data_IF_328566620482
#
_entry.id   IF_328566620482
#
_cell.length_a   1.000
_cell.length_b   1.000
_cell.length_c   1.000
_cell.angle_alpha   90.00
_cell.angle_beta   90.00
_cell.angle_gamma   90.00
#
_symmetry.space_group_name_H-M   'P 1'
#
loop_
_entity.id
_entity.type
_entity.pdbx_description
1 polymer ?
#
# COMPACT_ATOMS: atom_id res chain seq x y z
N UNK A 1 69.80 -57.66 -11.86
CA UNK A 1 69.62 -57.67 -10.37
C UNK A 1 68.23 -57.26 -9.96
N UNK A 2 67.54 -58.33 -9.80
CA UNK A 2 67.25 -58.77 -8.62
C UNK A 2 66.19 -57.97 -7.98
N UNK A 3 64.73 -58.42 -7.46
CA UNK A 3 63.67 -58.98 -7.86
C UNK A 3 62.60 -59.09 -6.61
N UNK A 4 61.16 -59.24 -6.99
CA UNK A 4 60.08 -59.21 -6.02
C UNK A 4 59.59 -58.08 -5.41
N UNK A 5 58.50 -57.94 -4.44
CA UNK A 5 57.21 -58.45 -4.74
C UNK A 5 55.94 -58.01 -4.48
N UNK A 6 54.72 -57.80 -4.64
CA UNK A 6 53.14 -57.57 -3.95
C UNK A 6 53.69 -57.67 -2.35
N UNK A 7 52.82 -57.13 -1.71
CA UNK A 7 51.77 -57.15 -0.71
C UNK A 7 50.52 -56.18 -0.15
N UNK A 8 49.57 -56.45 -0.24
CA UNK A 8 48.37 -55.93 0.45
C UNK A 8 48.55 -55.76 1.89
N UNK A 9 48.03 -54.45 1.86
CA UNK A 9 47.49 -53.96 3.55
C UNK A 9 46.11 -53.08 3.25
N UNK A 10 45.48 -53.86 3.16
CA UNK A 10 43.44 -53.23 3.67
C UNK A 10 43.90 -51.92 4.31
N UNK A 11 43.78 -50.97 4.18
CA UNK A 11 43.11 -50.44 5.42
C UNK A 11 41.86 -49.35 4.89
N UNK A 12 40.85 -49.78 5.88
CA UNK A 12 39.20 -49.20 5.56
C UNK A 12 39.53 -47.80 6.25
N UNK A 13 39.72 -46.96 5.52
CA UNK A 13 39.35 -45.51 6.26
C UNK A 13 37.85 -45.69 6.01
N UNK A 14 37.27 -45.16 7.50
CA UNK A 14 36.47 -44.99 7.67
C UNK A 14 36.14 -43.16 6.90
N UNK A 15 36.09 -42.92 5.70
CA UNK A 15 35.25 -41.73 5.50
C UNK A 15 33.70 -41.57 6.21
N UNK A 16 33.86 -41.22 7.45
CA UNK A 16 32.99 -40.36 8.87
C UNK A 16 32.95 -39.33 7.17
N UNK A 17 31.57 -39.27 6.48
CA UNK A 17 31.76 -37.96 5.65
C UNK A 17 31.12 -36.86 6.83
N UNK A 18 32.33 -35.78 6.87
CA UNK A 18 31.92 -35.01 7.91
C UNK A 18 30.94 -33.78 6.65
N UNK A 19 29.79 -34.00 6.77
CA UNK A 19 28.71 -33.90 5.94
C UNK A 19 29.14 -31.95 7.23
N UNK A 20 29.57 -31.75 6.22
CA UNK A 20 29.71 -29.92 6.43
C UNK A 20 28.51 -29.57 6.05
N UNK A 21 27.90 -28.60 7.41
CA UNK A 21 26.71 -28.15 7.49
C UNK A 21 26.56 -26.80 7.10
N UNK A 22 26.59 -26.81 5.63
CA UNK A 22 26.46 -25.54 5.02
C UNK A 22 25.82 -24.61 5.89
N UNK A 23 26.34 -23.29 5.47
CA UNK A 23 25.90 -21.94 7.15
C UNK A 23 24.20 -22.14 6.45
N UNK A 24 23.49 -22.17 7.34
CA UNK A 24 21.81 -22.27 7.74
C UNK A 24 21.30 -21.57 6.72
N UNK A 25 21.75 -19.95 6.20
CA UNK A 25 21.04 -18.80 5.36
C UNK A 25 21.03 -19.63 4.17
N UNK A 26 21.99 -20.29 3.76
CA UNK A 26 22.40 -20.92 2.75
C UNK A 26 21.69 -22.09 2.08
N UNK A 27 21.09 -22.83 3.26
CA UNK A 27 20.48 -24.20 2.81
C UNK A 27 18.65 -23.61 2.62
N UNK A 28 18.50 -22.71 3.66
CA UNK A 28 16.94 -22.15 2.93
C UNK A 28 16.61 -21.32 1.04
N UNK A 29 17.77 -20.71 1.52
CA UNK A 29 18.28 -20.06 0.09
C UNK A 29 18.07 -21.03 -1.31
N UNK A 30 18.98 -22.46 -1.11
CA UNK A 30 19.21 -23.65 -2.02
C UNK A 30 17.54 -24.06 -2.40
N UNK A 31 16.55 -24.12 -0.66
CA UNK A 31 15.53 -25.16 -0.97
C UNK A 31 14.34 -24.07 -1.50
N UNK A 32 14.35 -22.50 -1.42
CA UNK A 32 13.67 -21.91 -2.40
C UNK A 32 13.60 -21.56 -3.75
N UNK A 33 15.25 -21.70 -3.82
CA UNK A 33 15.58 -21.96 -5.53
C UNK A 33 14.84 -22.99 -6.21
N UNK A 34 15.35 -24.23 -5.60
CA UNK A 34 14.75 -25.48 -5.83
C UNK A 34 12.55 -25.44 -5.99
N UNK A 35 12.10 -24.87 -4.79
CA UNK A 35 10.93 -24.65 -5.11
C UNK A 35 10.82 -24.08 -6.20
N UNK A 36 11.17 -22.65 -6.37
CA UNK A 36 10.98 -21.78 -7.80
C UNK A 36 11.26 -21.94 -8.97
N UNK A 37 12.65 -23.33 -8.71
CA UNK A 37 12.35 -24.22 -10.30
C UNK A 37 11.21 -25.21 -10.42
N UNK A 38 10.38 -25.32 -9.42
CA UNK A 38 9.78 -26.43 -9.89
C UNK A 38 8.23 -25.68 -10.05
N UNK A 39 8.04 -24.98 -9.60
CA UNK A 39 6.69 -23.73 -10.07
C UNK A 39 6.97 -23.10 -10.97
N UNK A 40 8.13 -22.72 -11.60
CA UNK A 40 8.15 -22.75 -13.45
C UNK A 40 8.09 -23.62 -13.95
N UNK A 41 7.73 -25.05 -13.27
CA UNK A 41 7.51 -26.08 -14.69
C UNK A 41 6.27 -26.52 -14.25
N UNK A 42 5.76 -25.65 -13.93
CA UNK A 42 4.39 -26.25 -13.27
C UNK A 42 4.28 -27.52 -12.52
N UNK A 43 5.35 -27.87 -12.10
CA UNK A 43 5.47 -29.36 -11.02
C UNK A 43 4.88 -28.67 -9.34
N UNK A 44 3.24 -28.22 -9.94
CA UNK A 44 2.64 -27.76 -7.67
C UNK A 44 3.12 -28.43 -7.09
N UNK A 45 2.63 -29.81 -7.53
CA UNK A 45 2.62 -31.00 -6.20
C UNK A 45 3.81 -31.04 -5.68
N UNK A 46 4.85 -31.08 -6.59
CA UNK A 46 6.18 -31.64 -5.77
C UNK A 46 6.96 -30.47 -5.52
N UNK A 47 6.41 -28.98 -5.74
CA UNK A 47 6.88 -27.72 -4.88
C UNK A 47 6.03 -27.89 -3.84
N UNK A 48 5.18 -28.37 -3.64
CA UNK A 48 4.72 -28.52 -2.28
C UNK A 48 4.73 -29.13 -1.51
N UNK A 49 5.20 -30.41 -1.98
CA UNK A 49 5.94 -31.34 -1.03
C UNK A 49 7.36 -31.14 -0.28
N UNK A 50 7.81 -30.00 -1.48
CA UNK A 50 9.60 -29.33 -0.70
C UNK A 50 8.98 -28.30 0.52
N UNK A 51 7.69 -27.20 0.07
CA UNK A 51 7.26 -26.49 0.68
C UNK A 51 7.12 -26.90 2.34
N UNK A 52 6.44 -28.35 2.14
CA UNK A 52 6.37 -29.10 4.03
C UNK A 52 7.42 -29.15 4.55
N UNK A 53 8.51 -30.14 3.68
CA UNK A 53 10.00 -30.15 4.14
C UNK A 53 10.56 -28.95 4.90
N UNK A 54 10.55 -27.49 3.88
CA UNK A 54 11.06 -26.13 4.65
C UNK A 54 10.53 -25.82 6.13
N UNK A 55 9.15 -26.09 5.82
CA UNK A 55 8.12 -25.53 7.05
C UNK A 55 8.57 -26.53 8.25
N UNK A 56 8.83 -27.99 7.94
CA UNK A 56 9.41 -28.80 9.47
C UNK A 56 10.38 -28.66 9.85
N UNK A 57 11.48 -28.50 8.73
CA UNK A 57 12.66 -27.75 9.44
C UNK A 57 12.89 -26.15 9.65
N UNK A 58 11.72 -25.33 9.71
CA UNK A 58 11.96 -23.84 9.81
C UNK A 58 10.94 -24.07 11.61
N UNK A 59 10.10 -25.25 11.55
CA UNK A 59 9.38 -25.15 12.94
C UNK A 59 9.93 -26.06 14.11
N UNK A 60 11.04 -26.66 13.76
CA UNK A 60 12.49 -27.31 14.81
C UNK A 60 13.42 -26.08 14.83
N UNK A 61 13.89 -25.24 14.19
CA UNK A 61 14.67 -24.35 14.48
C UNK A 61 14.03 -23.10 14.64
N UNK A 62 12.81 -22.57 15.48
CA UNK A 62 12.16 -21.66 15.48
C UNK A 62 12.31 -20.38 14.73
N UNK A 63 12.38 -20.53 13.22
CA UNK A 63 12.38 -19.68 12.14
C UNK A 63 11.12 -19.22 12.00
N UNK A 64 10.88 -18.19 12.81
CA UNK A 64 9.10 -17.81 12.42
C UNK A 64 8.61 -17.08 11.05
N UNK A 65 10.05 -16.23 10.56
CA UNK A 65 9.54 -16.00 8.94
C UNK A 65 9.44 -17.18 7.73
N UNK A 66 10.44 -18.00 8.22
CA UNK A 66 10.30 -19.47 7.12
C UNK A 66 9.13 -19.61 7.38
N UNK A 67 8.53 -20.36 8.54
CA UNK A 67 7.40 -20.61 8.91
C UNK A 67 6.39 -19.96 8.09
N UNK A 68 6.20 -18.58 8.40
CA UNK A 68 5.10 -18.08 7.86
C UNK A 68 5.49 -18.15 6.38
N UNK A 69 6.52 -17.69 5.56
CA UNK A 69 6.58 -17.93 4.59
C UNK A 69 6.10 -19.26 3.46
N UNK A 70 6.29 -20.43 4.17
CA UNK A 70 5.91 -21.48 3.78
C UNK A 70 4.29 -21.93 3.69
N UNK A 71 3.71 -21.28 4.98
CA UNK A 71 2.69 -21.16 4.96
C UNK A 71 1.71 -20.65 4.52
N UNK A 72 2.28 -19.40 3.46
CA UNK A 72 1.70 -18.41 2.36
C UNK A 72 2.24 -19.48 1.12
N UNK A 73 2.95 -20.22 1.00
CA UNK A 73 2.95 -21.05 -0.68
C UNK A 73 2.35 -22.58 -0.55
N UNK A 74 2.15 -22.57 1.00
CA UNK A 74 1.26 -23.90 0.91
C UNK A 74 -0.33 -23.55 0.53
N UNK A 75 -0.69 -22.38 1.26
CA UNK A 75 -2.16 -21.71 0.85
C UNK A 75 -2.29 -21.56 -0.64
N UNK A 76 -0.91 -20.98 -1.58
CA UNK A 76 -1.06 -20.91 -2.92
C UNK A 76 -1.18 -21.90 -3.78
N UNK A 77 -0.29 -23.24 -3.39
CA UNK A 77 -0.12 -24.26 -4.20
C UNK A 77 -1.39 -24.81 -3.69
N UNK A 78 -2.03 -25.13 -2.81
CA UNK A 78 -3.54 -25.85 -2.38
C UNK A 78 -4.04 -25.02 -3.29
N UNK A 79 -4.57 -23.93 -3.49
CA UNK A 79 -5.62 -23.31 -4.18
C UNK A 79 -5.57 -23.48 -5.64
N UNK A 80 -4.32 -24.20 -6.02
CA UNK A 80 -4.28 -24.27 -7.43
C UNK A 80 -4.39 -25.83 -7.83
N UNK A 81 -4.30 -26.73 -6.92
CA UNK A 81 -4.46 -28.28 -6.91
C UNK A 81 -5.31 -28.71 -6.40
N UNK A 82 -6.30 -28.48 -5.51
CA UNK A 82 -7.87 -28.63 -4.90
C UNK A 82 -8.75 -28.19 -5.46
N UNK A 83 -9.47 -28.93 -5.89
CA UNK A 83 -10.89 -28.15 -6.56
C UNK A 83 -11.68 -27.36 -5.58
N UNK A 84 -12.41 -26.26 -5.76
CA UNK A 84 -12.91 -25.52 -4.87
C UNK A 84 -12.05 -25.31 -3.57
N UNK A 85 -10.92 -24.38 -3.31
CA UNK A 85 -10.20 -25.04 -2.26
C UNK A 85 -10.15 -23.47 -1.35
N UNK A 86 -10.46 -22.96 -2.26
CA UNK A 86 -10.14 -21.24 -1.47
C UNK A 86 -11.29 -21.10 -0.25
N UNK A 87 -12.06 -21.44 -0.19
CA UNK A 87 -12.90 -21.00 1.00
C UNK A 87 -12.98 -22.28 2.03
N UNK A 88 -12.42 -23.61 1.86
CA UNK A 88 -12.10 -24.47 2.42
C UNK A 88 -10.87 -24.20 3.55
N UNK A 89 -9.97 -23.59 2.39
CA UNK A 89 -8.53 -22.95 3.08
C UNK A 89 -8.46 -21.98 4.04
N UNK A 90 -9.40 -20.51 3.19
CA UNK A 90 -9.91 -19.60 4.07
C UNK A 90 -9.95 -19.96 5.83
N UNK A 91 -11.32 -20.92 5.82
CA UNK A 91 -11.76 -21.62 6.99
C UNK A 91 -11.01 -22.12 8.10
N UNK A 92 -10.17 -23.11 7.05
CA UNK A 92 -8.80 -23.62 7.63
C UNK A 92 -7.89 -22.57 8.39
N UNK A 93 -7.57 -21.77 7.87
CA UNK A 93 -6.90 -20.48 8.00
C UNK A 93 -7.32 -19.28 8.96
N UNK A 94 -8.19 -19.37 9.30
CA UNK A 94 -9.09 -18.23 10.30
C UNK A 94 -9.29 -19.43 11.62
N UNK A 95 -9.55 -21.00 11.42
CA UNK A 95 -9.39 -21.32 12.65
C UNK A 95 -7.86 -21.70 13.19
N UNK A 96 -7.19 -21.83 12.74
CA UNK A 96 -5.41 -21.55 13.25
C UNK A 96 -5.13 -20.48 13.57
N UNK A 97 -5.60 -18.88 12.89
CA UNK A 97 -5.16 -17.97 13.59
C UNK A 97 -5.30 -18.06 14.62
N UNK A 98 -6.43 -18.21 15.40
CA UNK A 98 -7.02 -18.37 16.86
C UNK A 98 -6.47 -19.45 17.56
N UNK A 99 -6.12 -20.12 17.04
CA UNK A 99 -5.19 -21.35 18.05
C UNK A 99 -3.44 -20.71 18.04
N UNK A 100 -3.42 -20.36 17.07
CA UNK A 100 -1.43 -20.22 16.65
C UNK A 100 -0.97 -19.40 17.60
N UNK A 101 0.10 -19.93 18.31
CA UNK A 101 1.20 -18.60 19.67
C UNK A 101 1.05 -17.79 18.98
N UNK A 102 1.73 -16.41 19.52
CA UNK A 102 2.56 -15.72 18.94
C UNK A 102 3.73 -16.19 18.42
N UNK A 103 4.42 -15.04 17.16
CA UNK A 103 3.82 -14.23 16.45
C UNK A 103 3.07 -14.93 15.54
N UNK A 104 3.00 -15.95 15.39
CA UNK A 104 2.05 -17.00 14.10
C UNK A 104 0.37 -16.03 14.23
N UNK A 105 -0.30 -15.73 15.39
CA UNK A 105 -1.65 -15.57 15.31
C UNK A 105 -1.93 -14.62 15.08
N UNK A 106 -0.98 -13.04 14.99
CA UNK A 106 -1.07 -11.76 14.69
C UNK A 106 -1.08 -11.82 13.08
N UNK A 107 0.09 -12.85 12.96
CA UNK A 107 0.25 -12.28 11.08
C UNK A 107 -0.93 -13.46 10.60
N UNK A 108 -1.24 -14.84 10.91
CA UNK A 108 -2.56 -15.36 10.25
C UNK A 108 -3.78 -14.65 10.27
N UNK A 109 -4.45 -14.02 11.33
CA UNK A 109 -5.24 -12.39 11.73
C UNK A 109 -5.08 -11.47 10.19
N UNK A 110 -3.65 -11.10 10.04
CA UNK A 110 -3.34 -10.24 9.14
C UNK A 110 -3.75 -10.89 8.17
N UNK A 111 -3.49 -11.80 7.38
CA UNK A 111 -3.68 -12.57 6.47
C UNK A 111 -4.78 -12.98 6.09
N UNK A 112 -5.46 -13.16 7.05
CA UNK A 112 -7.04 -14.23 6.87
C UNK A 112 -7.59 -12.78 6.52
N UNK A 113 -7.65 -11.77 7.12
CA UNK A 113 -8.10 -10.30 6.61
C UNK A 113 -7.89 -9.94 5.11
N UNK A 114 -6.71 -9.96 4.60
CA UNK A 114 -6.42 -10.02 3.35
C UNK A 114 -7.39 -10.58 2.23
N UNK A 115 -7.68 -11.96 2.73
CA UNK A 115 -7.89 -13.30 1.89
C UNK A 115 -9.65 -12.73 2.09
N UNK A 116 -9.89 -12.78 3.15
CA UNK A 116 -11.25 -12.09 2.88
C UNK A 116 -11.98 -11.35 2.23
N UNK A 117 -11.25 -10.20 2.15
CA UNK A 117 -10.96 -8.52 1.13
C UNK A 117 -11.27 -9.54 0.19
N UNK A 118 -9.90 -9.80 -0.34
CA UNK A 118 -9.57 -10.46 -2.15
C UNK A 118 -10.72 -11.55 -2.55
N UNK A 119 -11.38 -12.46 -1.52
CA UNK A 119 -12.33 -12.93 -1.82
C UNK A 119 -13.49 -12.13 -2.39
N UNK A 120 -14.35 -11.06 -1.73
CA UNK A 120 -15.01 -10.23 -1.77
C UNK A 120 -14.54 -9.38 -3.04
N UNK A 121 -13.16 -9.29 -2.99
CA UNK A 121 -13.41 -8.32 -4.50
C UNK A 121 -13.31 -9.10 -5.98
N UNK A 122 -12.51 -10.32 -5.59
CA UNK A 122 -12.94 -11.31 -6.87
C UNK A 122 -14.06 -11.80 -6.86
N UNK A 123 -15.17 -11.24 -6.38
CA UNK A 123 -16.34 -11.73 -6.20
C UNK A 123 -17.67 -11.04 -6.06
N UNK A 124 -17.35 -9.89 -6.61
CA UNK A 124 -18.19 -7.98 -6.48
C UNK A 124 -19.51 -8.54 -6.38
N UNK A 125 -20.03 -8.80 -7.96
CA UNK A 125 -20.97 -8.97 -8.63
C UNK A 125 -21.74 -10.20 -7.90
N UNK A 126 -22.03 -11.17 -6.96
CA UNK A 126 -22.17 -12.19 -6.54
C UNK A 126 -22.67 -11.25 -5.52
N UNK A 127 -22.13 -10.26 -4.54
CA UNK A 127 -22.77 -9.84 -3.33
C UNK A 127 -23.54 -8.51 -3.45
N UNK A 128 -23.86 -8.00 -5.11
CA UNK A 128 -25.14 -7.27 -4.85
C UNK A 128 -26.42 -7.36 -4.98
N UNK A 129 -26.54 -8.83 -5.10
CA UNK A 129 -27.86 -9.38 -4.52
C UNK A 129 -28.40 -9.64 -2.96
N UNK A 130 -27.66 -9.94 -1.90
CA UNK A 130 -27.24 -10.67 -0.88
C UNK A 130 -27.94 -9.93 0.13
N UNK A 131 -28.39 -10.04 0.94
CA UNK A 131 -29.32 -9.42 2.27
C UNK A 131 -28.56 -9.74 3.53
N UNK A 132 -28.43 -8.76 4.41
CA UNK A 132 -27.62 -9.54 5.73
C UNK A 132 -29.05 -10.16 6.49
N UNK A 133 -28.61 -11.88 6.77
CA UNK A 133 -29.24 -12.02 8.01
C UNK A 133 -28.79 -12.52 8.87
N UNK A 134 -29.39 -12.86 10.19
CA UNK A 134 -28.91 -13.47 11.36
C UNK A 134 -28.80 -14.28 11.70
N UNK A 135 -29.02 -14.85 10.66
CA UNK A 135 -29.14 -16.87 10.64
C UNK A 135 -27.79 -17.28 9.22
N UNK A 136 -27.28 -16.57 9.14
CA UNK A 136 -26.27 -16.56 8.06
C UNK A 136 -25.26 -18.05 8.32
N UNK A 137 -25.20 -18.57 7.33
CA UNK A 137 -24.64 -19.97 7.49
C UNK A 137 -23.06 -19.57 7.65
N UNK A 138 -22.35 -21.42 7.94
CA UNK A 138 -21.13 -20.98 8.46
C UNK A 138 -20.07 -20.97 7.17
N UNK A 139 -21.29 -21.08 5.73
CA UNK A 139 -20.16 -21.32 4.48
C UNK A 139 -20.74 -19.30 4.22
N UNK A 140 -19.08 -19.41 3.65
CA UNK A 140 -18.92 -17.95 3.12
C UNK A 140 -19.29 -17.12 1.97
N UNK A 141 -19.87 -18.56 1.35
CA UNK A 141 -20.48 -18.14 0.10
C UNK A 141 -21.91 -17.69 0.06
N UNK A 142 -22.43 -17.57 0.94
CA UNK A 142 -23.81 -17.40 1.56
C UNK A 142 -23.91 -16.11 1.96
N UNK A 143 -22.55 -15.55 2.86
CA UNK A 143 -22.13 -14.40 3.36
C UNK A 143 -22.83 -12.89 3.05
N UNK A 144 -23.40 -12.14 3.75
CA UNK A 144 -23.00 -10.72 2.73
C UNK A 144 -22.51 -9.88 3.35
N UNK A 145 -22.19 -8.85 2.16
CA UNK A 145 -21.49 -8.02 2.49
C UNK A 145 -21.12 -7.54 3.81
N UNK A 146 -22.01 -7.16 4.51
CA UNK A 146 -21.57 -6.68 6.18
C UNK A 146 -21.30 -7.43 6.50
N UNK A 147 -21.27 -8.82 6.93
CA UNK A 147 -21.31 -10.01 7.63
C UNK A 147 -19.63 -10.15 7.41
N UNK A 148 -19.10 -10.23 6.15
CA UNK A 148 -17.65 -10.47 5.36
C UNK A 148 -17.00 -9.24 6.26
N UNK A 149 -17.69 -8.01 5.71
CA UNK A 149 -16.74 -6.57 6.16
C UNK A 149 -16.78 -6.66 7.93
N UNK A 150 -17.49 -7.27 8.49
CA UNK A 150 -17.08 -7.77 9.88
C UNK A 150 -16.53 -8.31 10.45
N UNK A 151 -16.34 -9.24 9.77
CA UNK A 151 -15.22 -10.94 9.38
C UNK A 151 -13.99 -10.11 9.76
N UNK A 152 -13.36 -9.45 8.48
CA UNK A 152 -12.19 -8.65 8.23
C UNK A 152 -11.93 -8.34 9.02
N UNK A 153 -12.98 -7.00 10.00
CA UNK A 153 -12.38 -6.30 10.69
C UNK A 153 -12.01 -7.10 11.96
N UNK A 154 -12.81 -7.64 12.09
CA UNK A 154 -12.78 -8.43 13.50
C UNK A 154 -11.09 -9.51 13.25
N UNK A 155 -10.76 -10.02 12.31
CA UNK A 155 -9.60 -10.36 11.82
C UNK A 155 -8.55 -9.11 12.08
N UNK A 156 -8.46 -8.04 11.26
CA UNK A 156 -7.46 -7.12 11.33
C UNK A 156 -7.41 -6.28 12.96
N UNK A 157 -8.29 -6.41 13.72
CA UNK A 157 -8.30 -5.63 15.07
C UNK A 157 -7.63 -7.30 16.14
N UNK A 158 -8.25 -8.28 15.65
CA UNK A 158 -7.33 -9.41 16.38
C UNK A 158 -5.95 -9.61 15.74
N UNK A 159 -5.41 -9.19 14.70
CA UNK A 159 -3.80 -9.01 14.16
C UNK A 159 -3.55 -8.17 15.61
N UNK A 160 -3.64 -7.19 16.16
CA UNK A 160 -3.14 -6.26 17.18
C UNK A 160 -3.88 -6.15 18.40
N UNK A 161 -4.21 -7.41 18.47
CA UNK A 161 -4.57 -7.84 19.91
C UNK A 161 -3.69 -7.89 20.55
N UNK A 162 -2.09 -8.46 20.62
CA UNK A 162 -1.36 -8.77 21.60
C UNK A 162 -0.16 -7.13 21.36
N UNK A 163 -0.69 -6.14 21.56
CA UNK A 163 0.18 -4.77 21.24
C UNK A 163 1.75 -4.73 21.77
N UNK A 164 1.33 -4.69 23.07
CA UNK A 164 2.86 -4.54 23.28
C UNK A 164 3.79 -5.83 23.13
N UNK A 165 3.80 -6.85 22.69
CA UNK A 165 4.67 -8.37 22.24
C UNK A 165 4.83 -7.54 21.02
N UNK A 166 4.14 -6.79 20.11
CA UNK A 166 3.90 -6.43 18.54
C UNK A 166 5.36 -5.66 18.69
N UNK A 167 4.74 -4.67 19.71
CA UNK A 167 5.94 -3.28 19.42
C UNK A 167 6.94 -3.84 20.09
N UNK A 168 7.38 -4.42 20.65
CA UNK A 168 8.89 -5.15 20.88
C UNK A 168 9.35 -6.03 19.52
N UNK A 169 8.74 -6.34 19.01
CA UNK A 169 9.00 -7.53 17.36
C UNK A 169 9.87 -6.44 16.78
N UNK A 170 10.68 -6.81 16.35
CA UNK A 170 11.28 -5.99 15.01
C UNK A 170 11.00 -6.54 13.82
N UNK A 171 10.53 -5.83 12.82
CA UNK A 171 10.13 -6.00 11.95
C UNK A 171 10.78 -6.75 11.25
N UNK A 172 12.48 -6.64 10.93
CA UNK A 172 13.70 -6.86 10.54
C UNK A 172 13.70 -7.72 10.72
N UNK A 173 13.20 -9.00 11.99
CA UNK A 173 13.33 -10.06 12.09
C UNK A 173 12.23 -11.07 10.48
N UNK A 174 11.46 -10.45 10.11
CA UNK A 174 10.47 -10.84 8.98
C UNK A 174 11.34 -10.55 7.58
N UNK A 175 12.52 -10.09 7.23
CA UNK A 175 13.10 -9.43 6.44
C UNK A 175 12.83 -10.50 4.85
N UNK A 176 12.93 -11.82 5.09
CA UNK A 176 12.88 -12.74 4.19
C UNK A 176 11.87 -13.14 3.58
N UNK A 177 10.89 -12.55 4.28
CA UNK A 177 8.92 -12.73 3.44
C UNK A 177 8.46 -11.21 3.68
N UNK A 178 9.46 -10.16 3.33
CA UNK A 178 9.08 -8.99 2.91
C UNK A 178 9.38 -8.34 1.88
N UNK A 179 8.63 -7.77 0.97
CA UNK A 179 9.05 -7.11 0.00
C UNK A 179 9.61 -5.24 0.42
N UNK A 180 10.85 -5.56 0.03
CA UNK A 180 11.52 -4.22 0.09
C UNK A 180 10.44 -2.95 -0.49
N UNK A 181 9.93 -1.76 0.77
CA UNK A 181 9.29 -0.87 -0.20
C UNK A 181 10.21 0.21 -1.04
N UNK A 182 9.62 0.58 -1.98
CA UNK A 182 10.62 2.22 -2.14
C UNK A 182 10.13 2.73 -1.04
N UNK A 183 11.29 3.76 -0.61
CA UNK A 183 11.11 4.30 0.69
C UNK A 183 10.85 4.27 1.30
N UNK A 184 10.84 3.10 2.04
CA UNK A 184 10.24 2.63 3.46
C UNK A 184 11.13 2.64 4.69
N UNK A 185 12.22 2.91 4.37
CA UNK A 185 13.52 2.52 5.35
C UNK A 185 13.13 3.17 6.66
N UNK A 186 13.18 2.80 8.08
CA UNK A 186 13.06 3.30 8.94
C UNK A 186 11.08 3.72 9.62
N UNK A 187 10.39 3.58 8.68
CA UNK A 187 9.14 4.01 8.96
C UNK A 187 8.67 2.89 9.81
N UNK A 188 8.31 1.91 9.73
CA UNK A 188 8.09 0.59 10.39
C UNK A 188 8.99 -0.54 11.05
N UNK A 189 9.19 0.60 11.97
CA UNK A 189 10.61 -0.46 13.20
C UNK A 189 10.00 -1.62 13.67
N UNK A 190 8.64 -1.97 13.75
CA UNK A 190 7.97 -3.28 14.41
C UNK A 190 6.96 -3.87 13.63
N UNK A 191 6.76 -5.14 14.01
CA UNK A 191 5.74 -6.06 13.95
C UNK A 191 4.40 -5.11 14.20
N UNK A 192 4.18 -4.45 15.13
CA UNK A 192 3.16 -3.70 15.09
C UNK A 192 2.64 -2.32 13.76
N UNK A 193 4.19 -1.47 13.65
CA UNK A 193 3.87 -0.84 12.77
C UNK A 193 3.24 -1.33 11.13
N UNK A 194 4.05 -2.70 10.96
CA UNK A 194 3.51 -3.42 9.95
C UNK A 194 2.10 -3.70 9.79
N UNK A 195 1.89 -4.30 10.77
CA UNK A 195 0.42 -5.02 10.60
C UNK A 195 -0.65 -3.72 10.93
N UNK A 196 -0.33 -2.89 11.81
CA UNK A 196 -1.21 -1.59 12.25
C UNK A 196 -1.60 -0.88 10.92
N UNK A 197 -0.69 -0.42 9.67
CA UNK A 197 -0.50 0.31 8.56
C UNK A 197 -1.02 -0.99 7.29
N UNK A 198 -1.45 -2.17 7.64
CA UNK A 198 -2.31 -2.92 6.63
C UNK A 198 -3.33 -2.68 7.34
N UNK A 199 -4.07 -3.08 8.59
CA UNK A 199 -4.99 -2.38 8.71
C UNK A 199 -6.16 -1.29 8.41
N UNK A 200 -4.82 0.00 8.76
CA UNK A 200 -5.06 1.33 8.73
C UNK A 200 -5.57 1.29 6.90
N UNK A 201 -5.06 0.74 6.06
CA UNK A 201 -4.74 0.62 4.49
C UNK A 201 -6.52 0.45 4.17
N UNK A 202 -6.37 -0.99 4.71
CA UNK A 202 -8.17 -1.42 4.56
C UNK A 202 -9.23 -0.13 5.01
N UNK A 203 -9.51 0.02 6.30
CA UNK A 203 -9.98 1.18 7.20
C UNK A 203 -9.85 2.25 6.58
N UNK A 204 -9.33 2.63 5.40
CA UNK A 204 -9.18 3.89 4.04
C UNK A 204 -10.09 3.75 3.32
N UNK A 205 -10.69 2.57 3.14
CA UNK A 205 -11.20 1.71 2.06
C UNK A 205 -12.42 2.75 2.26
N UNK A 206 -13.29 3.26 0.68
CA UNK A 206 -14.64 4.19 0.37
C UNK A 206 -15.42 3.69 -0.15
N UNK A 207 -15.06 2.04 -0.97
CA UNK A 207 -15.56 1.66 -1.78
C UNK A 207 -16.92 0.90 -0.95
N UNK A 208 -16.90 0.61 0.30
CA UNK A 208 -17.95 0.02 1.05
C UNK A 208 -19.19 1.00 1.22
N UNK A 209 -19.80 0.97 -0.06
CA UNK A 209 -21.25 2.05 0.55
C UNK A 209 -22.03 1.28 1.26
N UNK A 210 -21.46 0.64 2.61
CA UNK A 210 -22.98 -0.47 3.47
C UNK A 210 -24.02 0.56 4.18
N UNK A 211 -25.51 -0.26 4.04
CA UNK A 211 -26.29 0.55 4.86
C UNK A 211 -25.83 1.38 6.21
N UNK A 212 -25.63 2.56 6.57
CA UNK A 212 -25.45 3.60 7.73
C UNK A 212 -26.25 3.35 8.54
N UNK A 213 -26.10 2.65 10.04
CA UNK A 213 -26.84 3.22 11.05
C UNK A 213 -27.47 4.84 11.19
N UNK A 214 -28.23 5.33 11.93
CA UNK A 214 -28.37 6.40 12.48
C UNK A 214 -27.58 7.37 12.81
N UNK A 215 -27.07 6.46 13.67
CA UNK A 215 -25.19 7.35 14.34
C UNK A 215 -24.21 6.64 13.67
N UNK A 216 -24.05 6.38 12.92
CA UNK A 216 -22.94 6.13 12.02
C UNK A 216 -21.88 7.22 12.37
N UNK A 217 -20.94 7.09 12.92
CA UNK A 217 -19.40 7.29 13.04
C UNK A 217 -18.70 8.34 11.98
N UNK A 218 -18.48 9.20 12.37
CA UNK A 218 -17.97 10.19 11.34
C UNK A 218 -16.87 11.40 12.14
N UNK A 219 -16.12 11.50 10.62
CA UNK A 219 -15.04 12.59 11.37
C UNK A 219 -15.15 13.65 11.09
N UNK A 220 -16.45 14.47 12.02
CA UNK A 220 -17.17 15.69 11.85
C UNK A 220 -16.28 16.87 13.16
N UNK A 221 -15.42 16.89 13.51
CA UNK A 221 -14.49 17.60 14.66
C UNK A 221 -13.41 17.94 14.02
N UNK A 222 -13.24 19.20 14.05
CA UNK A 222 -11.92 19.92 13.84
C UNK A 222 -10.45 19.80 14.41
N UNK A 223 -11.13 18.87 15.76
CA UNK A 223 -10.06 18.34 16.42
C UNK A 223 -9.13 16.81 15.77
N UNK A 224 -9.59 16.30 15.12
CA UNK A 224 -8.92 15.76 13.87
C UNK A 224 -7.62 15.85 13.69
N UNK A 225 -7.55 17.35 13.12
CA UNK A 225 -6.68 17.93 12.67
C UNK A 225 -5.70 18.55 13.56
N UNK A 226 -5.55 18.42 14.85
CA UNK A 226 -4.78 19.01 15.86
C UNK A 226 -3.62 18.27 15.64
N UNK A 227 -2.35 19.18 16.25
CA UNK A 227 -1.14 18.78 16.73
C UNK A 227 -1.36 17.11 17.49
N UNK A 228 -0.17 16.06 16.88
CA UNK A 228 -0.41 14.91 17.32
C UNK A 228 -0.45 15.02 19.41
N UNK A 229 0.01 15.79 20.22
CA UNK A 229 -0.17 15.53 21.24
C UNK A 229 -1.76 15.75 21.93
N UNK A 230 -1.96 16.64 21.58
CA UNK A 230 -3.90 17.19 21.50
C UNK A 230 -4.51 15.61 20.94
N UNK A 231 -4.14 15.75 19.83
CA UNK A 231 -5.09 14.00 19.00
C UNK A 231 -4.14 12.95 19.75
N UNK A 232 -3.33 12.19 19.86
CA UNK A 232 -3.27 11.10 20.99
C UNK A 232 -4.27 11.23 22.09
N UNK A 233 -4.63 12.26 22.97
CA UNK A 233 -5.52 12.77 23.73
C UNK A 233 -6.94 12.47 23.45
N UNK A 234 -7.75 12.68 22.38
CA UNK A 234 -8.74 12.65 22.18
C UNK A 234 -9.16 11.19 22.26
N UNK A 235 -11.07 11.54 23.32
CA UNK A 235 -11.85 10.26 23.33
C UNK A 235 -12.48 9.94 22.27
N UNK A 236 -12.11 9.70 21.24
CA UNK A 236 -13.02 8.87 19.83
C UNK A 236 -13.49 7.76 20.78
N UNK A 237 -14.96 7.65 20.17
CA UNK A 237 -16.24 6.54 20.86
C UNK A 237 -16.75 6.16 19.51
N UNK A 238 -17.70 5.26 19.69
CA UNK A 238 -18.60 4.88 18.29
C UNK A 238 -19.06 3.69 18.71
N UNK A 239 -20.44 3.94 18.83
CA UNK A 239 -21.19 1.94 19.23
C UNK A 239 -21.96 1.73 17.60
N UNK A 240 -20.79 2.09 16.23
CA UNK A 240 -21.12 1.67 15.31
C UNK A 240 -19.71 0.34 14.86
N UNK A 241 -20.53 -0.61 14.97
CA UNK A 241 -19.12 -2.03 15.19
C UNK A 241 -18.71 -2.35 13.53
N UNK A 242 -19.71 -1.51 12.42
CA UNK A 242 -18.67 -1.58 11.14
C UNK A 242 -18.29 0.02 10.74
N UNK A 243 -17.81 0.89 11.60
CA UNK A 243 -17.06 2.02 11.05
C UNK A 243 -15.36 1.71 10.78
N UNK A 244 -15.43 1.73 9.64
CA UNK A 244 -13.99 1.25 9.48
C UNK A 244 -13.00 2.64 10.02
N UNK A 245 -13.72 4.28 9.51
CA UNK A 245 -13.36 4.83 10.18
C UNK A 245 -12.76 5.35 11.18
N UNK A 246 -13.81 4.42 11.87
CA UNK A 246 -13.40 4.84 13.70
C UNK A 246 -12.51 4.15 14.17
N UNK A 247 -12.42 2.82 13.51
CA UNK A 247 -10.68 1.77 13.36
C UNK A 247 -9.75 2.16 13.35
N UNK A 248 -9.76 2.98 11.50
CA UNK A 248 -8.68 3.42 11.23
C UNK A 248 -8.04 4.66 12.02
N UNK A 249 -9.02 5.38 12.34
CA UNK A 249 -8.66 6.75 13.05
C UNK A 249 -8.28 6.28 14.68
N UNK A 250 -8.41 5.39 15.19
CA UNK A 250 -8.13 5.13 16.68
C UNK A 250 -6.90 4.07 16.27
N UNK A 251 -6.53 3.61 15.43
CA UNK A 251 -4.96 3.06 15.35
C UNK A 251 -4.22 3.64 14.85
N UNK A 252 -4.67 4.90 14.54
CA UNK A 252 -3.66 5.91 13.74
C UNK A 252 -2.93 6.91 15.63
N UNK A 253 -4.22 6.64 16.15
CA UNK A 253 -4.18 7.17 17.90
C UNK A 253 -2.89 6.66 18.60
N UNK A 254 -3.12 5.07 18.43
CA UNK A 254 -2.51 3.82 19.01
C UNK A 254 -0.89 4.23 18.65
N UNK A 255 -0.57 4.02 16.90
CA UNK A 255 1.05 4.26 16.34
C UNK A 255 1.08 5.66 16.66
N UNK A 256 0.49 6.78 16.73
CA UNK A 256 1.22 7.85 17.38
C UNK A 256 1.61 7.89 18.68
N UNK A 257 0.61 7.39 19.89
CA UNK A 257 1.11 7.14 21.24
C UNK A 257 2.62 6.79 21.28
N UNK A 258 2.72 5.43 20.35
CA UNK A 258 4.04 4.46 20.35
C UNK A 258 5.15 4.97 19.96
N UNK A 259 4.93 5.83 19.27
CA UNK A 259 6.20 6.57 18.54
C UNK A 259 6.65 8.14 18.68
N UNK A 260 5.72 8.10 19.61
CA UNK A 260 5.68 10.11 20.09
C UNK A 260 7.08 10.66 21.10
N UNK A 261 7.79 9.35 21.42
CA UNK A 261 8.81 9.15 22.15
C UNK A 261 10.32 9.20 21.62
N UNK A 262 10.33 8.67 20.56
CA UNK A 262 11.34 8.21 19.36
C UNK A 262 12.44 9.34 19.31
N UNK A 263 13.61 8.73 19.05
CA UNK A 263 14.72 9.72 19.13
C UNK A 263 14.71 10.51 17.11
N UNK A 264 14.79 9.14 16.81
CA UNK A 264 14.40 9.24 15.50
C UNK A 264 12.97 9.51 15.01
N UNK A 265 12.47 10.17 14.76
CA UNK A 265 10.78 11.27 14.16
C UNK A 265 10.02 10.40 12.83
N UNK A 266 11.31 9.66 12.30
CA UNK A 266 10.91 9.20 10.72
C UNK A 266 9.26 8.36 10.91
N UNK A 267 9.21 7.55 11.38
CA UNK A 267 8.35 6.77 11.90
C UNK A 267 6.80 7.28 13.00
N UNK A 268 7.16 8.44 13.41
CA UNK A 268 6.36 9.55 13.99
C UNK A 268 5.42 10.04 12.67
N UNK A 269 6.52 10.86 11.92
CA UNK A 269 6.41 11.97 11.15
C UNK A 269 5.66 11.24 10.04
N UNK A 270 5.56 9.96 10.00
CA UNK A 270 5.07 9.18 8.64
C UNK A 270 4.11 8.93 9.02
N UNK A 271 3.47 8.70 10.61
CA UNK A 271 2.34 7.86 10.88
C UNK A 271 0.99 9.17 11.52
N UNK A 272 1.98 10.73 11.41
CA UNK A 272 1.44 11.47 11.20
C UNK A 272 0.62 12.06 10.07
N UNK A 273 1.76 12.14 9.50
CA UNK A 273 1.18 12.51 7.69
C UNK A 273 0.12 11.36 7.72
N UNK A 274 0.28 10.29 7.74
CA UNK A 274 -1.03 9.25 7.38
C UNK A 274 -1.91 9.96 7.76
N UNK A 275 -1.71 9.56 9.34
CA UNK A 275 -3.23 10.73 10.13
C UNK A 275 -4.14 11.84 9.51
N UNK A 276 -3.08 12.98 9.14
CA UNK A 276 -3.61 13.71 8.50
C UNK A 276 -4.37 13.79 7.35
N UNK A 277 -3.95 12.70 6.09
CA UNK A 277 -4.15 12.25 4.99
C UNK A 277 -5.85 11.69 5.34
N UNK A 278 -5.91 10.69 6.25
CA UNK A 278 -7.08 9.81 6.65
C UNK A 278 -7.93 10.77 7.29
N UNK A 279 -7.73 11.78 8.18
CA UNK A 279 -9.14 12.56 8.16
C UNK A 279 -9.03 13.74 6.98
N UNK A 280 -8.12 14.12 6.17
CA UNK A 280 -8.75 14.87 5.06
C UNK A 280 -9.53 13.90 4.18
N UNK A 281 -9.01 12.88 3.73
CA UNK A 281 -9.82 12.28 2.93
C UNK A 281 -11.29 12.00 3.48
N UNK A 282 -11.35 11.47 4.81
CA UNK A 282 -12.93 11.15 5.74
C UNK A 282 -13.72 12.00 6.29
N UNK A 283 -13.15 12.98 6.23
CA UNK A 283 -13.88 14.21 6.88
C UNK A 283 -14.88 14.48 6.37
N UNK A 284 -16.16 14.60 6.86
CA UNK A 284 -17.37 15.78 6.13
C UNK A 284 -17.11 17.40 6.38
N UNK A 285 -16.18 17.68 6.94
CA UNK A 285 -16.09 19.35 7.06
C UNK A 285 -15.22 20.32 5.52
N UNK A 286 -16.41 21.10 5.78
CA UNK A 286 -16.27 21.63 4.40
C UNK A 286 -14.77 22.75 4.27
N UNK A 287 -14.35 22.83 5.41
CA UNK A 287 -13.25 23.81 5.38
C UNK A 287 -11.62 22.41 5.37
N UNK A 288 -11.85 21.57 5.18
CA UNK A 288 -10.93 20.50 5.43
C UNK A 288 -9.41 20.76 4.93
N UNK A 289 -9.27 20.93 3.62
CA UNK A 289 -8.19 21.70 2.70
C UNK A 289 -7.22 23.01 3.82
N UNK A 290 -8.12 23.61 4.44
CA UNK A 290 -7.20 24.70 5.30
C UNK A 290 -6.46 24.21 6.49
N UNK A 291 -8.01 23.12 7.11
CA UNK A 291 -7.47 22.37 8.30
C UNK A 291 -6.18 21.49 8.02
N UNK A 292 -6.20 20.94 6.91
CA UNK A 292 -5.26 20.07 6.66
C UNK A 292 -3.64 20.60 6.35
N UNK A 293 -3.90 21.72 5.15
CA UNK A 293 -2.66 22.76 5.36
C UNK A 293 -1.88 23.23 6.78
N UNK A 294 -2.97 23.92 7.35
CA UNK A 294 -2.23 24.08 8.93
C UNK A 294 -1.55 22.86 9.76
N UNK A 295 -2.30 21.69 9.51
CA UNK A 295 -2.01 20.68 10.26
C UNK A 295 -0.55 20.80 10.06
N UNK A 296 -0.53 20.67 8.91
CA UNK A 296 0.86 20.05 7.86
C UNK A 296 1.89 21.26 8.16
N UNK A 297 1.70 22.38 8.09
CA UNK A 297 2.53 22.74 8.47
C UNK A 297 2.84 23.23 9.96
N UNK A 298 2.49 23.25 10.86
CA UNK A 298 2.41 22.96 12.42
C UNK A 298 3.75 21.58 12.55
N UNK A 299 2.88 20.61 11.77
CA UNK A 299 4.40 19.24 11.73
C UNK A 299 5.22 19.76 10.92
N UNK A 300 5.37 20.13 9.99
CA UNK A 300 7.02 20.82 9.65
C UNK A 300 7.71 21.64 10.64
N UNK A 301 7.08 22.75 10.82
CA UNK A 301 7.67 23.50 12.31
C UNK A 301 8.54 22.74 12.64
N UNK A 302 7.53 21.80 13.53
CA UNK A 302 8.43 20.95 14.72
C UNK A 302 9.44 19.79 14.45
N UNK A 303 9.21 20.15 12.91
CA UNK A 303 10.07 18.50 12.34
C UNK A 303 10.86 18.84 11.48
N UNK A 304 11.16 19.93 10.70
CA UNK A 304 11.83 20.50 10.13
C UNK A 304 13.44 20.76 9.78
N UNK A 305 14.08 20.42 11.03
CA UNK A 305 15.17 19.74 11.23
C UNK A 305 15.99 18.21 10.57
N UNK A 306 14.69 17.60 10.47
CA UNK A 306 14.90 16.14 10.55
C UNK A 306 14.88 15.89 9.26
N UNK A 307 15.84 15.07 8.38
CA UNK A 307 15.64 14.62 6.81
C UNK A 307 14.81 14.62 6.33
N UNK A 308 13.98 13.45 7.71
CA UNK A 308 12.66 12.77 6.69
C UNK A 308 11.02 14.13 6.63
N UNK A 309 11.12 15.40 7.41
CA UNK A 309 10.88 16.41 6.70
C UNK A 309 10.41 17.06 5.74
N UNK A 310 11.12 16.41 4.67
CA UNK A 310 11.18 16.86 3.08
C UNK A 310 9.38 15.82 2.92
N UNK A 311 9.42 14.77 3.18
CA UNK A 311 7.84 13.77 3.05
C UNK A 311 6.64 15.07 3.33
N UNK A 312 6.62 15.82 4.63
CA UNK A 312 5.42 16.50 4.97
C UNK A 312 5.54 17.60 3.93
N UNK A 313 6.50 18.72 3.58
CA UNK A 313 6.94 19.77 2.49
C UNK A 313 6.30 18.92 0.96
N UNK A 314 6.59 17.58 0.63
CA UNK A 314 6.09 17.16 -0.50
C UNK A 314 4.25 17.01 -0.37
N UNK A 315 3.77 16.99 0.83
CA UNK A 315 2.77 16.95 0.93
C UNK A 315 1.77 18.18 0.93
N UNK A 316 3.10 19.44 1.24
CA UNK A 316 2.01 20.42 1.47
C UNK A 316 2.18 21.37 0.19
N UNK A 317 3.28 20.84 -0.46
CA UNK A 317 3.41 21.24 -2.28
C UNK A 317 2.39 20.91 -2.43
N UNK A 318 2.01 19.17 -2.96
CA UNK A 318 1.15 18.68 -3.69
C UNK A 318 -0.47 19.15 -3.04
N UNK A 319 -0.43 20.00 -1.77
CA UNK A 319 -1.88 19.91 -1.75
C UNK A 319 -1.77 21.83 -2.06
N UNK A 320 -0.84 22.33 -2.02
CA UNK A 320 -0.97 24.26 -2.37
C UNK A 320 -1.27 23.77 -4.13
N UNK A 321 -0.50 22.96 -4.83
CA UNK A 321 -0.66 22.61 -6.34
C UNK A 321 -2.35 22.25 -6.55
N UNK A 322 -3.17 21.55 -6.17
CA UNK A 322 -4.17 21.37 -6.09
C UNK A 322 -5.10 22.36 -5.74
N UNK A 323 -4.97 22.99 -4.29
CA UNK A 323 -5.48 24.21 -3.93
C UNK A 323 -6.05 25.71 -4.84
N UNK A 324 -4.54 25.24 -5.84
CA UNK A 324 -4.21 26.25 -6.89
C UNK A 324 -4.67 26.53 -7.74
N UNK A 325 -5.91 25.34 -8.05
CA UNK A 325 -7.05 24.99 -9.22
C UNK A 325 -8.53 25.70 -8.69
N UNK A 326 -8.46 26.28 -7.78
CA UNK A 326 -9.85 27.05 -6.98
C UNK A 326 -9.81 28.32 -7.81
N UNK A 327 -8.61 29.01 -8.12
CA UNK A 327 -8.25 30.01 -8.65
C UNK A 327 -9.06 30.43 -10.04
N UNK A 328 -9.94 31.83 -9.52
CA UNK A 328 -10.99 32.39 -10.73
C UNK A 328 -10.94 33.85 -10.68
N UNK A 329 -10.35 34.23 -11.87
CA UNK A 329 -10.12 35.44 -12.11
C UNK A 329 -10.93 36.60 -12.17
N UNK A 330 -12.03 36.07 -11.96
CA UNK A 330 -13.38 36.82 -11.91
C UNK A 330 -13.87 37.01 -10.48
N UNK A 331 -13.25 35.88 -9.60
CA UNK A 331 -13.86 35.72 -8.09
C UNK A 331 -12.55 36.60 -7.17
N UNK A 332 -12.70 37.57 -6.44
CA UNK A 332 -11.46 38.19 -5.60
C UNK A 332 -11.38 37.33 -4.89
N UNK A 333 -12.14 36.44 -3.60
CA UNK A 333 -11.90 35.93 -2.87
C UNK A 333 -11.31 34.58 -3.02
N UNK A 334 -10.90 34.64 -4.14
CA UNK A 334 -9.79 32.95 -5.01
C UNK A 334 -8.35 33.65 -5.36
N UNK A 335 -7.93 34.66 -5.38
CA UNK A 335 -7.16 35.43 -5.66
C UNK A 335 -5.43 35.07 -4.70
N UNK A 336 -5.89 34.61 -3.35
CA UNK A 336 -4.45 34.17 -2.87
C UNK A 336 -4.27 32.15 -3.13
N UNK A 337 -5.01 31.82 -4.06
CA UNK A 337 -4.81 30.64 -5.08
C UNK A 337 -3.85 30.77 -6.14
N UNK A 338 -3.55 31.95 -6.88
CA UNK A 338 -3.19 32.39 -8.16
C UNK A 338 -1.56 31.90 -7.40
N UNK A 339 -1.09 32.34 -6.68
CA UNK A 339 0.76 32.59 -6.56
C UNK A 339 0.93 30.46 -5.62
N UNK A 340 -0.13 29.89 -5.44
CA UNK A 340 0.02 28.35 -4.51
C UNK A 340 1.10 27.53 -5.14
N UNK A 341 1.14 27.67 -6.48
CA UNK A 341 2.33 26.79 -7.40
C UNK A 341 3.99 27.68 -7.46
N UNK A 342 3.59 29.05 -7.06
CA UNK A 342 4.79 29.62 -7.38
C UNK A 342 5.24 29.22 -5.56
N UNK A 343 4.28 29.48 -4.35
CA UNK A 343 4.83 29.62 -3.18
C UNK A 343 5.52 27.44 -3.45
N UNK A 344 4.54 26.63 -3.74
CA UNK A 344 4.93 25.17 -3.67
C UNK A 344 6.86 25.19 -4.21
N UNK A 345 6.38 25.61 -5.33
CA UNK A 345 7.59 25.59 -5.77
C UNK A 345 9.23 26.53 -5.19
N UNK A 346 8.94 27.43 -4.61
CA UNK A 346 9.87 27.84 -3.78
C UNK A 346 10.11 27.10 -2.43
N UNK A 347 9.23 26.69 -1.65
CA UNK A 347 9.13 25.85 -0.48
C UNK A 347 9.61 24.82 -0.78
N UNK A 348 9.87 23.63 -2.25
CA UNK A 348 10.12 22.62 -2.23
C UNK A 348 12.06 22.91 -2.80
N UNK A 349 12.24 24.46 -3.15
CA UNK A 349 13.44 24.35 -3.38
C UNK A 349 14.16 24.54 -2.28
N UNK A 350 13.70 25.56 -1.21
CA UNK A 350 14.09 25.47 0.12
C UNK A 350 14.32 24.33 0.99
N UNK A 351 13.44 23.56 0.69
CA UNK A 351 13.37 22.01 1.67
C UNK A 351 14.63 21.25 0.77
N UNK A 352 14.69 21.16 -0.24
CA UNK A 352 15.45 20.36 -1.12
C UNK A 352 16.87 20.93 -0.61
N UNK A 353 17.13 22.10 -0.38
CA UNK A 353 18.63 22.97 0.01
C UNK A 353 19.01 22.49 1.29
N UNK A 354 18.05 22.49 2.07
CA UNK A 354 18.16 22.32 3.89
C UNK A 354 18.43 20.72 3.47
N UNK A 355 17.97 19.84 2.85
CA UNK A 355 18.03 18.21 2.82
C UNK A 355 18.41 17.45 1.74
N UNK A 356 19.49 17.88 1.19
CA UNK A 356 19.42 17.78 -0.48
C UNK A 356 19.80 15.98 -0.23
N UNK A 357 20.01 14.90 0.89
CA UNK A 357 20.44 13.48 0.69
C UNK A 357 18.69 13.41 1.60
N UNK A 358 17.70 13.29 1.53
CA UNK A 358 16.45 13.09 2.45
C UNK A 358 15.65 11.78 0.90
N UNK A 359 15.24 11.20 1.43
CA UNK A 359 14.49 10.15 1.05
C UNK A 359 13.31 11.12 0.03
N UNK A 360 12.83 11.86 0.56
CA UNK A 360 11.96 12.82 -0.28
C UNK A 360 12.26 13.89 -1.01
N UNK A 361 13.59 14.12 -1.49
CA UNK A 361 14.17 15.27 -2.18
C UNK A 361 14.08 14.55 -3.27
N UNK A 362 14.36 13.91 -3.69
CA UNK A 362 13.83 13.32 -5.30
C UNK A 362 12.49 13.81 -5.68
N UNK A 363 11.38 13.36 -4.60
CA UNK A 363 10.06 13.65 -5.11
C UNK A 363 9.56 15.32 -4.84
N UNK A 364 10.32 15.85 -4.32
CA UNK A 364 10.60 17.52 -4.64
C UNK A 364 11.04 18.07 -5.63
N UNK A 365 12.08 17.19 -6.91
CA UNK A 365 12.63 17.47 -7.68
C UNK A 365 11.51 17.53 -8.87
N UNK A 366 10.94 15.86 -9.09
CA UNK A 366 10.23 15.45 -9.71
C UNK A 366 8.73 16.46 -9.78
N UNK A 367 8.41 16.76 -8.37
CA UNK A 367 7.56 17.77 -8.59
C UNK A 367 7.85 19.19 -8.99
N UNK A 368 9.09 19.93 -8.98
CA UNK A 368 9.37 20.93 -9.68
C UNK A 368 9.53 20.65 -10.87
N UNK A 369 9.67 19.94 -11.49
CA UNK A 369 10.07 19.82 -12.59
C UNK A 369 8.54 19.26 -13.65
N UNK A 370 7.60 18.76 -13.13
CA UNK A 370 5.96 18.99 -13.16
C UNK A 370 5.80 19.79 -13.12
N UNK A 371 6.16 21.43 -12.45
CA UNK A 371 5.77 22.37 -12.65
C UNK A 371 6.16 23.38 -13.56
N UNK A 372 7.57 22.98 -14.18
CA UNK A 372 8.10 23.66 -14.81
C UNK A 372 8.01 23.41 -16.70
N UNK A 373 7.33 21.91 -16.77
CA UNK A 373 6.60 21.20 -18.00
C UNK A 373 5.99 21.91 -18.72
N UNK A 374 6.50 22.29 -19.74
CA UNK A 374 5.43 23.00 -21.10
C UNK A 374 4.37 22.47 -21.98
N UNK A 375 3.04 22.73 -21.35
CA UNK A 375 2.08 22.30 -22.23
C UNK A 375 1.43 23.52 -22.72
N UNK A 376 1.10 22.94 -24.38
CA UNK A 376 0.37 23.43 -25.01
C UNK A 376 -0.20 22.54 -26.16
N UNK A 377 -1.97 22.43 -26.25
CA UNK A 377 -2.78 21.85 -26.39
C UNK A 377 -3.54 22.96 -27.21
N UNK A 378 -4.48 22.87 -27.95
CA UNK A 378 -5.34 23.43 -29.11
C UNK A 378 -6.73 22.66 -29.16
N UNK A 379 -7.60 23.29 -28.93
CA UNK A 379 -8.86 22.98 -29.57
C UNK A 379 -9.46 23.95 -31.03
N UNK A 380 -10.29 23.10 -31.50
CA UNK A 380 -11.03 23.71 -32.88
C UNK A 380 -12.54 23.53 -33.03
N UNK A 381 -12.99 24.12 -33.54
CA UNK A 381 -14.47 23.93 -34.14
C UNK A 381 -14.25 22.25 -35.02
N UNK A 382 -15.10 21.04 -34.94
CA UNK A 382 -15.03 19.77 -35.97
C UNK A 382 -15.36 20.80 -37.31
N UNK A 383 -16.33 21.99 -37.01
CA UNK A 383 -16.89 22.23 -38.16
C UNK A 383 -16.89 23.57 -38.76
N UNK A 384 -16.15 24.41 -39.06
CA UNK A 384 -16.61 25.12 -39.60
C UNK A 384 -16.74 25.96 -41.16
N UNK A 385 -17.18 27.25 -40.78
CA UNK A 385 -18.10 27.27 -41.82
C UNK A 385 -17.07 27.92 -43.19
N UNK A 386 -17.22 28.03 -44.12
CA UNK A 386 -16.39 28.12 -45.30
C UNK A 386 -16.32 29.63 -45.03
N UNK A 387 -15.30 30.07 -45.25
CA UNK A 387 -14.78 32.00 -45.88
C UNK A 387 -15.21 32.57 -44.80
N UNK A 388 -15.68 32.25 -43.46
CA UNK A 388 -15.67 32.81 -42.13
C UNK A 388 -14.53 32.65 -41.21
N UNK A 389 -14.81 33.40 -40.37
CA UNK A 389 -13.56 32.87 -38.86
C UNK A 389 -14.04 32.14 -38.30
N UNK A 390 -13.32 31.96 -37.98
CA UNK A 390 -12.81 30.64 -36.47
C UNK A 390 -12.73 30.40 -35.09
N UNK A 391 -12.73 29.90 -34.48
CA UNK A 391 -11.74 30.15 -32.68
C UNK A 391 -10.81 29.05 -33.12
N UNK A 392 -9.61 29.45 -32.48
CA UNK A 392 -8.46 28.42 -31.87
C UNK A 392 -8.76 28.52 -30.54
N UNK A 393 -8.52 27.79 -29.23
CA UNK A 393 -8.36 27.74 -28.15
C UNK A 393 -7.57 27.42 -27.57
N UNK A 394 -6.66 28.15 -26.98
CA UNK A 394 -4.82 26.97 -26.83
C UNK A 394 -5.35 27.37 -25.28
N UNK A 395 -4.55 26.33 -25.17
CA UNK A 395 -4.46 26.04 -23.14
C UNK A 395 -2.60 25.93 -23.32
N UNK A 396 -2.53 26.38 -22.39
CA UNK A 396 -0.72 26.45 -22.46
C UNK A 396 -0.10 26.43 -20.74
N UNK A 397 1.13 25.78 -20.34
CA UNK A 397 1.69 26.42 -19.19
C UNK A 397 3.22 26.38 -19.85
N UNK A 398 4.05 27.40 -19.17
CA UNK A 398 5.54 27.79 -19.36
C UNK A 398 5.73 27.72 -21.06
N UNK A 399 4.61 28.14 -21.61
CA UNK A 399 4.93 28.43 -22.95
C UNK A 399 4.55 30.27 -23.35
N UNK A 400 5.68 31.01 -23.97
CA UNK A 400 5.94 32.17 -24.28
C UNK A 400 5.15 32.21 -25.56
N UNK A 401 5.42 31.63 -26.59
CA UNK A 401 5.42 32.35 -27.61
C UNK A 401 4.95 30.49 -28.55
N UNK A 402 3.58 30.69 -29.56
CA UNK A 402 3.18 29.38 -29.99
C UNK A 402 2.97 29.68 -31.44
N UNK A 403 3.97 29.23 -32.25
CA UNK A 403 3.60 29.16 -34.18
C UNK A 403 2.61 28.11 -34.64
N UNK A 404 1.73 28.43 -35.25
CA UNK A 404 0.51 27.95 -35.39
C UNK A 404 0.67 27.86 -37.05
N UNK A 405 0.21 26.67 -38.11
CA UNK A 405 0.44 26.59 -39.31
C UNK A 405 -0.63 25.91 -39.84
N UNK A 406 -1.65 26.45 -40.35
CA UNK A 406 -2.61 25.88 -41.31
C UNK A 406 -2.56 25.71 -42.40
N UNK A 407 -3.35 23.94 -42.60
CA UNK A 407 -2.65 23.59 -43.93
C UNK A 407 -4.27 22.99 -45.16
N UNK A 408 -4.10 22.86 -46.06
CA UNK A 408 -4.97 21.93 -46.44
C UNK A 408 -4.80 20.16 -46.57
N UNK A 409 -5.87 19.64 -46.44
CA UNK A 409 -5.96 17.80 -47.02
C UNK A 409 -6.43 17.65 -47.34
N UNK A 410 -6.31 16.88 -48.66
CA UNK A 410 -6.99 16.16 -49.65
C UNK A 410 -8.41 15.81 -48.96
N UNK A 411 -9.70 15.49 -49.11
CA UNK A 411 -11.15 14.98 -48.04
C UNK A 411 -10.88 13.46 -48.21
N UNK A 412 -10.36 12.63 -49.97
CA UNK A 412 -10.06 11.08 -49.25
C UNK A 412 -9.20 10.49 -48.43
N UNK A 413 -7.97 11.52 -48.71
CA UNK A 413 -6.67 11.16 -47.60
C UNK A 413 -7.24 11.31 -46.41
N UNK A 414 -8.42 12.34 -45.95
CA UNK A 414 -8.55 13.10 -44.81
C UNK A 414 -9.42 11.36 -44.15
N UNK A 415 -10.28 11.27 -44.71
CA UNK A 415 -11.22 9.72 -44.59
C UNK A 415 -10.47 8.63 -44.37
N UNK A 416 -9.12 8.50 -45.18
CA UNK A 416 -8.53 7.40 -44.81
C UNK A 416 -7.71 7.46 -43.21
N UNK A 417 -7.70 8.78 -43.39
CA UNK A 417 -6.18 8.69 -42.10
C UNK A 417 -7.46 8.30 -40.67
N UNK A 418 -9.02 8.82 -40.74
CA UNK A 418 -9.42 9.16 -39.25
C UNK A 418 -10.16 6.97 -39.48
N UNK A 419 -10.42 6.66 -40.45
CA UNK A 419 -11.08 5.17 -40.19
C UNK A 419 -9.98 4.47 -40.13
N UNK A 420 -8.87 4.56 -40.64
CA UNK A 420 -7.55 3.65 -39.83
C UNK A 420 -7.87 3.32 -38.42
N UNK A 421 -8.39 4.00 -37.42
CA UNK A 421 -8.35 3.72 -36.21
C UNK A 421 -9.55 3.12 -35.97
N UNK A 422 -10.81 2.78 -37.21
CA UNK A 422 -11.68 1.95 -36.90
C UNK A 422 -11.88 1.03 -37.37
N UNK A 423 -10.85 -0.08 -38.04
CA UNK A 423 -10.57 -1.05 -38.84
C UNK A 423 -9.81 -2.18 -38.26
N UNK A 424 -10.12 -3.59 -39.19
CA UNK A 424 -9.74 -4.90 -38.49
C UNK A 424 -8.82 -4.71 -38.96
N UNK A 425 -7.65 -4.07 -38.86
CA UNK A 425 -6.27 -3.95 -38.62
C UNK A 425 -5.65 -4.32 -37.20
N UNK A 426 -6.48 -4.01 -36.31
CA UNK A 426 -6.36 -4.73 -34.69
C UNK A 426 -6.03 -5.78 -34.06
N UNK A 427 -6.84 -6.47 -34.95
CA UNK A 427 -6.56 -8.12 -34.78
C UNK A 427 -6.08 -8.86 -36.04
N UNK A 428 -4.80 -9.05 -36.19
CA UNK A 428 -3.88 -9.48 -36.92
C UNK A 428 -2.37 -9.71 -36.16
#
# INVERSE_FOLDING_TARGET
MTHKHFFSLLTIVLLAGFSFSQPKPYLYKNQWRKVDSLENKGMVKSALELVQQIQKAAKAENNVAQVVKTRIYQLKYRNIIEEDAFEKILTEMSNESYQAPFPYSSLYHSLCAELYWQYYQNNRYRFYNRTYSPDESNDMRTWSLTHLTDVVIKHYLKSLEEKEKLQKTPLKTFQEILTDGENSENLRPTLYDFLAFRAVSFFSNKELTLSQPVDAFELDDSAYFTNAKSFIQLKIKSNDTLSLQFYGIKILQDILAFHIKDSQPDAFIDADLNRLDFVHKNTILENKDQLYVNALQQLFENYKTFPYSNAIAYQLCIQWSLMSQQYNAFDSSTYMFKTYKTKAYQFAQECINRHPKALYSQHLKNFMEGLENQTLTFEVEETAIPNKPFAVKLTYTNVTKAFISVRSIDKDKYQELIYKEYGEKLIS
#
